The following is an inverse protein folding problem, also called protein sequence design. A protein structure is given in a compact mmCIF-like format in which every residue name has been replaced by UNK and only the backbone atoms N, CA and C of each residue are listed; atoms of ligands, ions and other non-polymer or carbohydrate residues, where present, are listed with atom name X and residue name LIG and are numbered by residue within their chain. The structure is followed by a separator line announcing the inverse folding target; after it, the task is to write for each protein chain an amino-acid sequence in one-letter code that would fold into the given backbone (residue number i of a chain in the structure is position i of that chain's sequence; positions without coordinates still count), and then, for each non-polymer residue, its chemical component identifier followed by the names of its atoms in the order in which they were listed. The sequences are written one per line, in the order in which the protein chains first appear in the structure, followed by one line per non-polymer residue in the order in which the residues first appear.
data_IF_219633092664
#
_entry.id   IF_219633092664
#
_cell.length_a   1.000
_cell.length_b   1.000
_cell.length_c   1.000
_cell.angle_alpha   90.00
_cell.angle_beta   90.00
_cell.angle_gamma   90.00
#
_symmetry.space_group_name_H-M   'P 1'
#
loop_
_entity.id
_entity.type
_entity.pdbx_description
1 polymer ?
#
# COMPACT_ATOMS: atom_id res chain seq x y z
N UNK A 1 -60.67 -9.09 -14.72
CA UNK A 1 -59.95 -10.36 -14.89
C UNK A 1 -59.03 -9.80 -16.09
N UNK A 2 -57.71 -9.69 -15.79
CA UNK A 2 -56.51 -9.30 -16.15
C UNK A 2 -56.32 -8.19 -17.37
N UNK A 3 -55.57 -7.21 -16.70
CA UNK A 3 -55.59 -5.49 -17.65
C UNK A 3 -54.03 -6.49 -18.19
N UNK A 4 -53.83 -6.57 -19.15
CA UNK A 4 -52.38 -6.76 -19.74
C UNK A 4 -51.38 -5.14 -19.68
N UNK A 5 -50.87 -5.01 -18.56
CA UNK A 5 -50.21 -3.51 -18.85
C UNK A 5 -48.77 -4.13 -19.07
N UNK A 6 -48.75 -3.37 -20.59
CA UNK A 6 -47.60 -3.00 -21.23
C UNK A 6 -46.37 -2.49 -20.32
N UNK A 7 -45.25 -2.95 -20.19
CA UNK A 7 -44.60 -2.37 -19.40
C UNK A 7 -43.85 -1.21 -20.18
N UNK A 8 -43.95 0.05 -20.52
CA UNK A 8 -43.11 0.98 -21.29
C UNK A 8 -41.88 0.84 -20.91
N UNK A 9 -40.83 1.07 -22.34
CA UNK A 9 -39.67 1.18 -22.26
C UNK A 9 -39.05 2.35 -21.65
N UNK A 10 -39.62 3.00 -20.47
CA UNK A 10 -38.48 3.79 -19.94
C UNK A 10 -37.52 3.34 -18.76
N UNK A 11 -36.23 2.71 -19.07
CA UNK A 11 -35.18 2.88 -18.66
C UNK A 11 -33.83 3.09 -19.13
N UNK A 12 -33.29 3.72 -19.62
CA UNK A 12 -31.44 3.70 -19.35
C UNK A 12 -30.78 2.41 -20.03
N UNK A 13 -29.97 3.24 -21.36
CA UNK A 13 -29.01 2.82 -21.87
C UNK A 13 -28.95 3.02 -23.22
N UNK A 14 -28.62 4.60 -23.11
CA UNK A 14 -27.67 5.10 -24.14
C UNK A 14 -26.70 3.88 -25.06
N UNK A 15 -26.56 3.84 -26.02
CA UNK A 15 -25.89 2.95 -26.12
C UNK A 15 -24.31 3.66 -26.01
N UNK A 16 -23.59 2.94 -25.10
CA UNK A 16 -22.59 3.67 -24.12
C UNK A 16 -21.65 4.60 -24.95
N UNK A 17 -22.06 5.68 -25.33
CA UNK A 17 -21.10 6.82 -26.55
C UNK A 17 -20.16 7.54 -25.49
N UNK A 18 -18.98 6.91 -25.82
CA UNK A 18 -17.82 7.23 -25.60
C UNK A 18 -17.86 8.03 -24.42
N UNK A 19 -18.08 7.10 -23.18
CA UNK A 19 -17.09 7.69 -21.49
C UNK A 19 -15.85 8.69 -21.93
N UNK A 20 -16.06 9.71 -21.35
CA UNK A 20 -14.89 10.51 -21.32
C UNK A 20 -13.69 9.80 -21.16
N UNK A 21 -12.77 10.11 -22.20
CA UNK A 21 -11.43 8.85 -21.36
C UNK A 21 -10.88 9.32 -20.25
N UNK A 22 -11.08 10.32 -19.74
CA UNK A 22 -10.19 10.67 -18.44
C UNK A 22 -10.78 10.42 -17.54
N UNK A 23 -12.29 10.69 -17.28
CA UNK A 23 -13.38 9.84 -16.45
C UNK A 23 -12.81 8.45 -16.21
N UNK A 24 -12.71 7.58 -17.33
CA UNK A 24 -12.90 6.24 -17.15
C UNK A 24 -11.60 6.19 -16.35
N UNK A 25 -10.12 6.48 -17.12
CA UNK A 25 -9.15 6.32 -16.44
C UNK A 25 -9.00 6.65 -15.19
N UNK A 26 -9.98 7.27 -14.70
CA UNK A 26 -9.75 8.04 -13.34
C UNK A 26 -10.48 7.13 -11.88
N UNK A 27 -11.42 6.94 -12.47
CA UNK A 27 -12.76 5.64 -12.50
C UNK A 27 -11.55 4.17 -12.24
N UNK A 28 -11.08 4.12 -12.78
CA UNK A 28 -10.50 2.53 -13.10
C UNK A 28 -8.76 2.25 -11.94
N UNK A 29 -8.13 3.12 -12.41
CA UNK A 29 -7.22 3.80 -11.36
C UNK A 29 -7.78 4.37 -9.85
N UNK A 30 -8.87 4.63 -9.54
CA UNK A 30 -9.36 5.24 -8.27
C UNK A 30 -8.10 6.28 -8.29
N UNK A 31 -8.42 7.12 -8.70
CA UNK A 31 -7.52 8.04 -8.58
C UNK A 31 -7.67 9.70 -8.77
N UNK A 32 -8.93 10.06 -8.37
CA UNK A 32 -9.80 11.67 -8.60
C UNK A 32 -9.02 12.49 -8.46
N UNK A 33 -7.74 12.35 -7.92
CA UNK A 33 -6.77 13.41 -8.01
C UNK A 33 -5.83 13.51 -9.30
N UNK A 34 -6.11 12.74 -10.25
CA UNK A 34 -5.35 12.99 -11.32
C UNK A 34 -6.15 14.28 -12.53
N UNK A 35 -5.57 15.10 -12.74
CA UNK A 35 -5.52 16.21 -13.67
C UNK A 35 -5.75 16.21 -15.04
N UNK A 36 -6.58 16.57 -15.47
CA UNK A 36 -6.59 16.02 -17.11
C UNK A 36 -5.03 17.17 -17.91
N UNK A 37 -4.48 17.52 -17.13
CA UNK A 37 -3.19 17.93 -17.76
C UNK A 37 -2.34 16.69 -17.65
N UNK A 38 -2.16 16.35 -16.39
CA UNK A 38 -1.37 15.00 -16.01
C UNK A 38 -1.69 13.81 -16.97
N UNK A 39 -2.95 13.48 -17.30
CA UNK A 39 -3.85 12.98 -17.93
C UNK A 39 -3.04 12.52 -19.55
N UNK A 40 -2.92 13.82 -19.71
CA UNK A 40 -2.85 14.09 -21.16
C UNK A 40 -0.94 14.07 -21.43
N UNK A 41 -0.20 14.21 -20.42
CA UNK A 41 1.46 14.07 -20.75
C UNK A 41 1.39 12.59 -20.24
N UNK A 42 1.19 11.50 -19.37
CA UNK A 42 1.39 10.25 -19.33
C UNK A 42 0.82 10.00 -20.89
N UNK A 43 -0.34 9.86 -21.63
CA UNK A 43 -0.90 9.86 -22.79
C UNK A 43 -0.33 9.91 -23.79
N UNK A 44 0.48 11.19 -23.66
CA UNK A 44 1.51 11.63 -25.03
C UNK A 44 2.60 11.26 -24.28
N UNK A 45 3.64 10.75 -23.64
CA UNK A 45 4.60 10.25 -23.22
C UNK A 45 4.80 8.57 -23.66
N UNK A 46 3.46 8.24 -23.98
CA UNK A 46 3.07 6.64 -24.40
C UNK A 46 3.91 6.08 -23.60
N UNK A 47 3.74 6.24 -22.29
CA UNK A 47 4.18 5.25 -21.02
C UNK A 47 3.04 4.36 -20.38
N UNK A 48 2.53 4.17 -21.96
CA UNK A 48 1.18 2.08 -21.79
C UNK A 48 2.15 1.32 -21.77
N UNK A 49 2.56 0.21 -20.73
CA UNK A 49 3.23 -0.92 -21.14
C UNK A 49 1.85 -1.71 -22.17
N UNK A 50 2.05 -1.73 -23.02
CA UNK A 50 1.01 -2.21 -24.20
C UNK A 50 1.07 -3.88 -24.19
N UNK A 51 0.92 -4.11 -22.85
CA UNK A 51 0.70 -5.33 -22.61
C UNK A 51 -0.73 -6.18 -22.88
N UNK A 52 -1.78 -5.23 -23.02
CA UNK A 52 -3.39 -5.98 -23.52
C UNK A 52 -3.62 -6.13 -24.64
N UNK A 53 -2.77 -5.98 -25.82
CA UNK A 53 -3.21 -6.38 -27.29
C UNK A 53 -4.78 -5.41 -28.01
N UNK A 54 -4.14 -4.29 -27.47
CA UNK A 54 -4.98 -2.97 -27.86
C UNK A 54 -3.77 -1.85 -27.83
N UNK A 55 -3.39 -1.13 -29.22
CA UNK A 55 -2.76 -0.17 -29.61
C UNK A 55 -3.24 1.55 -28.86
N UNK A 56 -2.06 1.98 -28.86
CA UNK A 56 -2.71 3.45 -28.25
C UNK A 56 -3.84 4.27 -29.28
N UNK A 57 -3.86 4.38 -30.24
CA UNK A 57 -4.48 4.25 -31.35
C UNK A 57 -5.84 4.40 -31.13
N UNK A 58 -5.96 3.02 -30.98
CA UNK A 58 -7.67 1.85 -30.81
C UNK A 58 -7.69 2.45 -29.54
N UNK A 59 -7.25 2.41 -28.35
CA UNK A 59 -7.15 2.64 -26.87
C UNK A 59 -8.00 4.33 -27.33
N UNK A 60 -7.23 5.55 -27.52
CA UNK A 60 -7.70 6.57 -27.57
C UNK A 60 -9.16 6.73 -28.57
N UNK A 61 -8.90 6.16 -29.29
CA UNK A 61 -10.70 6.61 -30.38
C UNK A 61 -11.86 5.58 -29.65
N UNK A 62 -11.70 4.68 -28.22
CA UNK A 62 -12.47 4.23 -28.05
C UNK A 62 -12.92 2.71 -28.06
N UNK A 63 -11.82 2.05 -28.69
CA UNK A 63 -11.74 0.46 -29.36
C UNK A 63 -11.62 0.15 -27.84
N UNK A 64 -11.85 -1.09 -28.27
CA UNK A 64 -11.56 -2.38 -27.85
C UNK A 64 -12.88 -2.69 -26.11
N UNK A 65 -12.91 -3.98 -25.83
CA UNK A 65 -13.80 -4.13 -24.95
C UNK A 65 -13.09 -3.70 -23.57
N UNK A 66 -14.18 -3.16 -22.55
CA UNK A 66 -14.26 -2.36 -21.20
C UNK A 66 -13.04 -3.35 -20.83
N UNK A 67 -12.79 -4.48 -20.11
CA UNK A 67 -12.06 -5.54 -19.77
C UNK A 67 -10.46 -5.25 -20.61
N UNK A 68 -10.75 -5.04 -21.72
CA UNK A 68 -9.20 -4.86 -22.18
C UNK A 68 -8.72 -3.52 -22.18
N UNK A 69 -9.58 -2.30 -22.31
CA UNK A 69 -9.51 -1.14 -21.88
C UNK A 69 -8.79 -0.77 -20.50
N UNK A 70 -9.65 -1.21 -20.00
CA UNK A 70 -8.90 -1.43 -17.75
C UNK A 70 -7.70 -1.95 -17.54
N UNK A 71 -7.24 -3.13 -18.76
CA UNK A 71 -5.85 -3.78 -18.75
C UNK A 71 -4.99 -2.59 -19.07
N UNK A 72 -5.19 -1.82 -20.33
CA UNK A 72 -4.30 -0.61 -20.83
C UNK A 72 -4.11 0.49 -19.71
N UNK A 73 -5.54 0.65 -18.99
CA UNK A 73 -5.07 1.93 -17.92
C UNK A 73 -4.57 1.73 -16.71
N UNK A 74 -4.74 0.53 -15.96
CA UNK A 74 -3.75 -0.48 -15.10
C UNK A 74 -2.60 -0.47 -15.23
N UNK A 75 -1.82 -0.28 -16.43
CA UNK A 75 -0.21 -0.81 -17.32
C UNK A 75 0.14 0.68 -17.25
N UNK A 76 -0.58 1.81 -16.75
CA UNK A 76 -0.13 3.60 -17.26
C UNK A 76 0.51 3.31 -16.19
N UNK A 77 1.86 4.17 -16.36
CA UNK A 77 2.38 4.83 -15.72
C UNK A 77 2.53 6.79 -14.54
N UNK A 78 1.49 6.46 -13.92
CA UNK A 78 1.16 7.89 -13.34
C UNK A 78 1.96 8.43 -12.15
N UNK A 79 1.81 9.39 -12.02
CA UNK A 79 2.89 9.91 -10.95
C UNK A 79 2.05 9.93 -9.37
N UNK A 80 2.63 9.57 -8.18
CA UNK A 80 2.31 9.58 -7.31
C UNK A 80 1.47 10.23 -6.30
N UNK A 81 0.37 9.66 -5.75
CA UNK A 81 -0.60 10.48 -5.21
C UNK A 81 -0.17 11.58 -4.38
N UNK A 82 -0.93 13.11 -4.86
CA UNK A 82 -0.16 14.16 -4.28
C UNK A 82 -0.64 14.30 -2.34
N UNK A 83 -1.63 13.42 -2.29
CA UNK A 83 -1.66 13.00 -0.71
C UNK A 83 -0.86 12.91 -0.25
N UNK A 84 0.05 13.29 0.47
CA UNK A 84 1.29 12.91 1.25
C UNK A 84 0.44 12.21 2.50
N UNK A 85 0.62 10.49 2.37
CA UNK A 85 0.24 10.25 3.91
C UNK A 85 1.01 10.50 4.99
N UNK A 86 -0.05 11.66 5.43
CA UNK A 86 0.47 11.95 6.99
C UNK A 86 0.96 10.50 7.60
N UNK A 87 2.06 10.47 7.74
CA UNK A 87 2.68 8.94 8.94
C UNK A 87 2.16 9.76 10.48
N UNK A 88 1.36 9.15 10.89
CA UNK A 88 1.40 9.62 12.96
C UNK A 88 2.47 9.74 13.21
N UNK A 89 2.38 10.52 13.87
CA UNK A 89 3.85 10.78 14.86
C UNK A 89 3.76 10.03 15.44
N UNK A 90 5.04 9.09 15.65
CA UNK A 90 5.14 8.11 16.57
C UNK A 90 6.35 8.62 17.78
N UNK A 91 5.99 9.19 18.79
CA UNK A 91 6.78 9.40 19.55
C UNK A 91 7.79 8.18 20.22
N UNK A 92 8.63 7.89 19.26
CA UNK A 92 10.16 6.72 19.62
C UNK A 92 10.59 7.54 20.99
N UNK A 93 10.12 8.65 21.58
CA UNK A 93 10.76 8.70 23.12
C UNK A 93 9.73 7.85 24.56
N UNK A 94 10.58 7.58 25.00
CA UNK A 94 12.45 7.49 25.05
C UNK A 94 12.62 6.02 23.92
N UNK A 95 13.83 5.98 23.59
CA UNK A 95 13.91 5.09 22.48
C UNK A 95 13.96 3.83 22.75
N UNK A 96 13.63 2.70 21.96
CA UNK A 96 13.63 1.44 21.84
C UNK A 96 14.49 0.80 22.61
N UNK A 97 15.72 0.66 22.61
CA UNK A 97 16.52 0.42 23.58
C UNK A 97 16.47 0.65 25.18
N UNK A 98 16.19 1.91 25.55
CA UNK A 98 15.60 1.89 26.90
C UNK A 98 14.28 1.50 27.58
N UNK A 99 13.35 1.27 26.09
CA UNK A 99 11.98 0.57 26.22
C UNK A 99 12.31 -1.04 26.98
N UNK A 100 13.19 -1.38 25.93
CA UNK A 100 13.48 -2.89 26.24
C UNK A 100 14.84 -2.81 26.72
N UNK A 101 14.98 -2.21 26.91
CA UNK A 101 16.55 -2.72 27.96
C UNK A 101 16.76 -4.08 29.01
N UNK A 102 15.35 -3.62 30.37
CA UNK A 102 15.34 -4.74 30.95
C UNK A 102 15.27 -6.44 30.37
N UNK A 103 14.28 -6.12 29.06
CA UNK A 103 14.58 -7.53 28.77
C UNK A 103 15.60 -8.05 27.67
N UNK A 104 16.32 -7.37 27.30
CA UNK A 104 17.56 -7.70 26.75
C UNK A 104 18.33 -7.74 27.73
N UNK A 105 18.51 -7.27 28.80
CA UNK A 105 19.05 -7.65 30.08
C UNK A 105 19.16 -8.85 30.86
N UNK A 106 17.74 -9.41 30.66
CA UNK A 106 17.41 -10.47 31.24
C UNK A 106 17.80 -11.29 30.03
N UNK A 107 17.56 -11.18 29.32
CA UNK A 107 17.98 -12.51 28.13
C UNK A 107 19.56 -13.06 27.69
N UNK A 108 20.21 -12.00 28.11
CA UNK A 108 21.79 -11.54 28.53
C UNK A 108 21.81 -12.47 29.60
N UNK A 109 21.58 -11.96 30.57
CA UNK A 109 21.61 -13.26 31.69
C UNK A 109 21.34 -14.40 31.68
N UNK A 110 20.08 -15.02 31.06
CA UNK A 110 19.75 -15.93 31.32
C UNK A 110 21.04 -16.54 29.76
N UNK A 111 21.20 -16.28 28.93
CA UNK A 111 22.01 -16.80 28.08
C UNK A 111 23.71 -16.91 28.78
N UNK A 112 24.30 -16.03 29.10
CA UNK A 112 25.32 -15.99 30.23
C UNK A 112 25.07 -17.05 31.21
N UNK A 113 24.07 -17.15 32.11
CA UNK A 113 24.07 -18.63 32.70
C UNK A 113 23.92 -19.72 32.39
N UNK A 114 23.30 -20.00 31.02
CA UNK A 114 23.38 -20.94 30.39
C UNK A 114 24.66 -21.46 29.76
N UNK A 115 25.26 -20.42 28.86
CA UNK A 115 26.55 -20.67 28.38
C UNK A 115 27.47 -20.73 29.44
N UNK A 116 27.79 -20.39 30.47
CA UNK A 116 28.86 -20.62 31.40
C UNK A 116 28.22 -21.06 32.78
N UNK A 117 27.86 -22.57 32.73
CA UNK A 117 27.88 -23.28 33.94
C UNK A 117 28.74 -23.20 35.29
N UNK A 118 29.87 -22.66 35.12
CA UNK A 118 30.79 -22.64 35.70
C UNK A 118 31.65 -22.09 36.95
N UNK A 119 31.28 -20.75 36.78
CA UNK A 119 32.10 -19.59 37.56
C UNK A 119 31.18 -19.97 38.59
N UNK A 120 31.82 -20.48 39.96
CA UNK A 120 31.89 -20.52 40.97
C UNK A 120 31.82 -19.22 41.91
N UNK A 121 30.83 -18.56 42.80
CA UNK A 121 31.07 -17.45 43.09
C UNK A 121 32.72 -17.99 44.58
N UNK A 122 33.60 -17.10 44.34
CA UNK A 122 34.53 -16.98 45.25
C UNK A 122 33.53 -15.83 46.53
N UNK A 123 33.45 -16.92 47.08
CA UNK A 123 32.53 -16.24 48.39
C UNK A 123 33.37 -15.54 49.06
N UNK A 124 33.43 -14.39 49.66
CA UNK A 124 34.10 -13.31 50.67
C UNK A 124 34.44 -14.14 51.68
N UNK A 125 35.98 -14.54 51.60
CA UNK A 125 36.56 -15.18 52.73
C UNK A 125 36.73 -14.41 54.13
N UNK A 126 35.97 -15.12 55.11
CA UNK A 126 35.32 -14.43 56.32
C UNK A 126 36.54 -14.15 57.13
N UNK A 127 37.51 -12.82 57.47
CA UNK A 127 38.33 -12.73 58.09
C UNK A 127 38.11 -12.48 59.34
N UNK A 128 38.40 -13.92 59.86
CA UNK A 128 37.94 -14.54 61.32
C UNK A 128 39.63 -13.33 62.28
N UNK A 129 39.16 -11.97 62.73
CA UNK A 129 39.89 -11.47 63.21
C UNK A 129 39.88 -12.11 64.95
N UNK A 130 40.81 -13.15 65.85
CA UNK A 130 40.59 -13.72 66.66
C UNK A 130 41.61 -12.88 67.74
N UNK A 131 40.81 -12.15 68.41
CA UNK A 131 41.75 -11.30 69.34
C UNK A 131 41.34 -11.44 70.63
N UNK A 132 42.94 -11.75 71.35
CA UNK A 132 43.32 -12.42 72.74
C UNK A 132 44.34 -11.12 73.18
#
# INVERSE_FOLDING_TARGET
MTDHETPGPDASGEPCGHEPLFPEIRTVLKRPDLSDAVLRDVLAENRLTLCAGLDLNGFLSGAGTADTRARVIRSMVVPPPQHGLKMPAHDLSPPLSVRFGPAVAWCRNVLEALIAPGKRRTAPVAAHIRNR
#
